data_IF_803127970923
#
_entry.id   IF_803127970923
#
_cell.length_a   1.000
_cell.length_b   1.000
_cell.length_c   1.000
_cell.angle_alpha   90.00
_cell.angle_beta   90.00
_cell.angle_gamma   90.00
#
_symmetry.space_group_name_H-M   'P 1'
#
loop_
_entity.id
_entity.type
_entity.pdbx_description
1 polymer ?
#
# COMPACT_ATOMS: atom_id res chain seq x y z
N UNK A 1 -23.25 5.68 58.00
CA UNK A 1 -23.22 5.27 57.16
C UNK A 1 -22.80 5.81 55.87
N UNK A 2 -22.57 7.31 55.70
CA UNK A 2 -22.48 7.96 54.38
C UNK A 2 -21.16 7.72 53.95
N UNK A 3 -19.97 7.13 55.01
CA UNK A 3 -18.13 6.60 53.90
C UNK A 3 -18.31 5.52 53.38
N UNK A 4 -19.34 4.68 53.31
CA UNK A 4 -19.29 3.01 52.61
C UNK A 4 -19.68 4.13 51.45
N UNK A 5 -20.43 4.43 50.90
CA UNK A 5 -20.99 4.80 49.79
C UNK A 5 -20.49 5.73 49.49
N UNK A 6 -19.69 6.58 49.68
CA UNK A 6 -18.37 6.96 49.22
C UNK A 6 -16.90 6.45 48.55
N UNK A 7 -16.98 5.68 49.32
CA UNK A 7 -15.78 4.77 48.82
C UNK A 7 -16.03 4.20 47.75
N UNK A 8 -17.70 3.11 47.42
CA UNK A 8 -18.08 2.23 46.79
C UNK A 8 -18.42 3.12 45.25
N UNK A 9 -18.60 4.73 45.05
CA UNK A 9 -18.87 5.55 43.88
C UNK A 9 -17.88 5.89 43.69
N UNK A 10 -16.41 5.83 44.27
CA UNK A 10 -15.09 6.00 43.65
C UNK A 10 -13.98 4.65 43.00
N UNK A 11 -14.41 3.68 43.34
CA UNK A 11 -14.26 2.40 43.11
C UNK A 11 -14.51 2.05 41.84
N UNK A 12 -16.20 2.42 41.47
CA UNK A 12 -16.80 2.58 40.33
C UNK A 12 -16.53 3.09 38.99
N UNK A 13 -16.45 4.50 39.60
CA UNK A 13 -15.68 5.57 38.51
C UNK A 13 -14.08 5.26 37.96
N UNK A 14 -13.49 4.34 39.13
CA UNK A 14 -11.95 4.02 38.70
C UNK A 14 -12.22 3.01 37.79
N UNK A 15 -12.83 2.25 37.88
CA UNK A 15 -13.84 0.77 36.87
C UNK A 15 -14.11 1.07 35.57
N UNK A 16 -14.19 2.79 35.15
CA UNK A 16 -15.25 3.04 34.22
C UNK A 16 -14.59 3.55 33.00
N UNK A 17 -12.66 3.89 33.54
CA UNK A 17 -11.88 4.70 32.56
C UNK A 17 -11.11 3.97 32.54
N UNK A 18 -10.93 2.62 31.98
CA UNK A 18 -9.77 1.55 31.58
C UNK A 18 -10.25 1.10 29.81
N UNK A 19 -11.21 1.97 29.30
CA UNK A 19 -11.67 1.15 28.25
C UNK A 19 -11.76 2.84 26.87
N UNK A 20 -10.94 3.60 27.58
CA UNK A 20 -11.03 4.79 26.19
C UNK A 20 -9.35 5.32 25.59
N UNK A 21 -9.03 4.05 25.55
CA UNK A 21 -8.08 4.09 24.79
C UNK A 21 -8.62 3.26 23.35
N UNK A 22 -9.48 4.01 22.49
CA UNK A 22 -9.84 3.49 21.23
C UNK A 22 -8.35 3.47 20.56
N UNK A 23 -7.89 2.14 20.72
CA UNK A 23 -7.04 2.04 19.62
C UNK A 23 -7.26 2.46 18.07
N UNK A 24 -7.19 3.65 17.49
CA UNK A 24 -7.86 4.05 16.44
C UNK A 24 -7.37 2.73 15.85
N UNK A 25 -8.30 1.86 14.67
CA UNK A 25 -8.31 0.74 13.87
C UNK A 25 -7.17 1.31 12.54
N UNK A 26 -5.83 0.41 12.84
CA UNK A 26 -4.88 1.09 12.24
C UNK A 26 -5.40 1.07 10.67
N UNK A 27 -4.87 2.15 10.04
CA UNK A 27 -5.36 2.18 8.90
C UNK A 27 -4.58 1.63 7.68
N UNK A 28 -5.43 0.74 6.61
CA UNK A 28 -4.69 -0.03 5.85
C UNK A 28 -3.31 0.57 4.97
N UNK A 29 -3.83 1.74 4.87
CA UNK A 29 -2.54 2.73 3.84
C UNK A 29 -0.80 2.93 4.97
N UNK A 30 -1.68 2.90 6.32
CA UNK A 30 -0.56 3.28 7.34
C UNK A 30 0.48 1.88 7.08
N UNK A 31 -0.35 0.90 7.21
CA UNK A 31 -0.10 -0.76 7.56
C UNK A 31 0.96 -0.50 6.51
N UNK A 32 0.71 -0.77 5.13
CA UNK A 32 1.32 -1.04 3.92
C UNK A 32 2.36 -0.07 3.64
N UNK A 33 2.14 1.45 4.33
CA UNK A 33 3.47 2.21 4.04
C UNK A 33 4.59 2.04 5.12
N UNK A 34 4.45 1.12 6.37
CA UNK A 34 5.16 1.12 7.39
C UNK A 34 6.27 0.06 6.81
N UNK A 35 5.22 -1.04 5.81
CA UNK A 35 5.67 -2.38 5.38
C UNK A 35 6.86 -1.55 3.99
N UNK A 36 6.53 -0.66 3.42
CA UNK A 36 7.10 -0.20 2.40
C UNK A 36 8.64 0.46 2.37
N UNK A 37 8.40 1.08 3.92
CA UNK A 37 9.39 1.60 4.77
C UNK A 37 10.54 0.44 5.32
N UNK A 38 9.97 -0.16 5.81
CA UNK A 38 10.62 -1.76 6.00
C UNK A 38 11.38 -2.47 4.90
N UNK A 39 11.14 -2.57 3.68
CA UNK A 39 11.80 -2.49 2.29
C UNK A 39 12.78 -2.24 2.07
N UNK A 40 12.39 -0.82 2.45
CA UNK A 40 13.21 0.50 2.31
C UNK A 40 14.78 0.31 2.75
N UNK A 41 14.22 -0.03 4.07
CA UNK A 41 15.54 -0.27 5.25
C UNK A 41 16.22 -1.33 4.98
N UNK A 42 15.77 -2.69 4.30
CA UNK A 42 16.33 -3.97 3.36
C UNK A 42 16.90 -3.41 2.80
N UNK A 43 16.86 -2.79 1.58
CA UNK A 43 17.44 -2.37 0.30
C UNK A 43 19.02 -1.34 0.30
N UNK A 44 19.54 -1.50 -0.79
CA UNK A 44 20.56 -0.41 -0.98
C UNK A 44 19.92 0.72 -0.65
N UNK A 45 20.81 2.06 -0.01
CA UNK A 45 20.62 3.19 0.21
C UNK A 45 20.70 3.60 -1.15
N UNK A 46 19.43 3.69 -2.08
CA UNK A 46 19.38 4.45 -3.04
C UNK A 46 18.20 5.67 -3.27
N UNK A 47 18.49 6.63 -2.70
CA UNK A 47 17.20 7.62 -1.87
C UNK A 47 16.01 8.20 -3.15
N UNK A 48 16.59 8.28 -4.42
CA UNK A 48 15.87 8.66 -5.66
C UNK A 48 14.97 7.83 -5.77
N UNK A 49 15.62 6.31 -6.08
CA UNK A 49 14.81 4.68 -6.23
C UNK A 49 13.77 4.90 -4.98
N UNK A 50 14.00 5.24 -3.96
CA UNK A 50 12.92 5.00 -2.56
C UNK A 50 12.15 6.01 -2.65
N UNK A 51 12.35 7.17 -2.98
CA UNK A 51 11.54 8.37 -3.39
C UNK A 51 10.62 7.91 -5.06
N UNK A 52 11.01 7.35 -5.60
CA UNK A 52 9.74 6.81 -6.38
C UNK A 52 8.97 5.31 -6.20
N UNK A 53 9.94 4.51 -4.93
CA UNK A 53 9.28 3.68 -4.97
C UNK A 53 7.87 4.06 -4.05
N UNK A 54 8.04 5.04 -3.38
CA UNK A 54 6.88 5.78 -1.85
C UNK A 54 6.37 6.46 -3.04
N UNK A 55 6.39 7.18 -4.15
CA UNK A 55 5.72 7.93 -5.06
C UNK A 55 4.19 6.84 -5.85
N UNK A 56 4.84 5.61 -6.25
CA UNK A 56 4.22 4.60 -6.90
C UNK A 56 3.15 3.98 -6.20
N UNK A 57 3.50 3.54 -5.41
CA UNK A 57 3.15 2.58 -3.61
C UNK A 57 1.71 3.96 -3.51
N UNK A 58 1.97 5.15 -3.14
CA UNK A 58 1.02 5.95 -2.49
C UNK A 58 0.19 6.28 -3.62
N UNK A 59 0.42 6.19 -5.20
CA UNK A 59 -0.36 6.51 -6.25
C UNK A 59 -1.20 5.09 -6.02
N UNK A 60 -0.58 3.86 -6.63
CA UNK A 60 -1.75 2.66 -6.30
C UNK A 60 -2.57 2.90 -5.21
N UNK A 61 -2.14 3.12 -4.02
CA UNK A 61 -3.18 3.54 -2.73
C UNK A 61 -4.47 4.42 -3.04
N UNK A 62 -3.92 5.59 -3.64
CA UNK A 62 -4.80 6.46 -3.68
C UNK A 62 -5.93 6.17 -4.98
N UNK A 63 -5.07 5.69 -6.05
CA UNK A 63 -6.37 5.22 -6.87
C UNK A 63 -7.05 3.56 -6.73
N UNK A 64 -6.40 2.84 -5.71
CA UNK A 64 -7.57 1.92 -4.80
C UNK A 64 -8.46 2.56 -3.87
N UNK A 65 -8.20 3.16 -3.29
CA UNK A 65 -9.42 4.26 -2.91
C UNK A 65 -10.02 5.20 -3.55
N UNK A 66 -9.85 5.55 -4.31
CA UNK A 66 -10.93 6.83 -5.34
C UNK A 66 -11.32 6.11 -6.05
N UNK A 67 -11.36 4.83 -6.64
CA UNK A 67 -12.24 4.40 -7.74
C UNK A 67 -13.32 3.56 -6.71
N UNK A 68 -13.28 3.61 -5.43
CA UNK A 68 -14.93 3.24 -4.54
C UNK A 68 -15.47 4.19 -3.98
N UNK A 69 -14.33 5.41 -4.15
CA UNK A 69 -15.45 7.28 -3.98
C UNK A 69 -16.39 7.10 -4.42
N UNK A 70 -17.75 7.47 -4.32
CA UNK A 70 -18.99 8.16 -4.69
C UNK A 70 -19.30 9.39 -4.70
N UNK A 71 -18.20 9.97 -4.48
CA UNK A 71 -17.51 11.59 -4.35
C UNK A 71 -17.07 12.12 -5.64
N UNK A 72 -16.25 13.38 -5.30
CA UNK A 72 -15.77 14.29 -6.55
C UNK A 72 -14.31 13.46 -6.67
N UNK A 73 -13.89 12.46 -6.03
CA UNK A 73 -12.92 11.88 -6.11
C UNK A 73 -12.26 11.44 -7.07
N UNK A 74 -11.20 11.45 -8.10
CA UNK A 74 -11.02 10.98 -9.33
C UNK A 74 -9.49 10.07 -9.05
N UNK A 75 -9.23 8.50 -9.86
CA UNK A 75 -8.32 8.45 -10.04
C UNK A 75 -6.99 9.38 -10.31
N UNK A 76 -5.62 9.00 -9.53
CA UNK A 76 -4.44 9.93 -10.02
C UNK A 76 -3.78 9.01 -11.19
N UNK A 77 -3.83 7.85 -11.73
CA UNK A 77 -3.29 7.35 -12.57
C UNK A 77 -4.29 6.35 -13.79
N UNK A 78 -4.99 6.06 -13.12
CA UNK A 78 -6.07 5.28 -13.70
C UNK A 78 -7.17 6.11 -14.75
N UNK A 79 -7.12 5.67 -16.27
CA UNK A 79 -8.18 6.17 -17.01
C UNK A 79 -7.38 7.63 -17.35
N UNK A 80 -6.05 7.33 -17.46
CA UNK A 80 -5.18 8.62 -17.78
C UNK A 80 -4.51 8.23 -18.55
N UNK A 81 -3.39 9.30 -19.69
CA UNK A 81 -1.98 9.25 -20.11
C UNK A 81 -0.82 9.83 -19.85
N UNK A 82 0.10 9.13 -19.19
CA UNK A 82 1.25 9.63 -18.61
C UNK A 82 2.69 8.95 -19.56
N UNK A 83 2.80 10.47 -20.34
CA UNK A 83 4.33 10.32 -20.78
C UNK A 83 4.53 9.43 -22.48
N UNK A 84 3.53 9.08 -22.55
CA UNK A 84 2.51 8.45 -23.52
C UNK A 84 2.37 6.91 -23.39
N UNK A 85 2.16 6.65 -21.85
CA UNK A 85 1.26 5.28 -21.33
C UNK A 85 0.34 5.42 -20.84
N UNK A 86 -0.67 4.62 -21.55
CA UNK A 86 -2.09 4.88 -21.18
C UNK A 86 -2.06 3.52 -20.19
N UNK A 87 -2.89 4.01 -18.77
CA UNK A 87 -3.49 3.07 -18.03
C UNK A 87 -5.14 2.85 -18.01
N UNK A 88 -5.47 1.84 -19.25
CA UNK A 88 -7.36 2.48 -19.29
C UNK A 88 -8.24 1.84 -17.82
N UNK A 89 -9.26 2.38 -18.08
CA UNK A 89 -9.94 2.26 -16.41
C UNK A 89 -11.55 2.20 -17.20
N UNK A 90 -11.91 1.54 -17.08
CA UNK A 90 -13.81 1.98 -17.31
C UNK A 90 -14.54 1.44 -16.06
N UNK A 91 -13.99 1.50 -15.01
CA UNK A 91 -14.91 1.31 -13.96
C UNK A 91 -14.86 0.64 -12.96
N UNK A 92 -15.32 0.31 -11.91
CA UNK A 92 -16.13 -1.13 -10.97
C UNK A 92 -17.49 -0.69 -10.22
N UNK A 93 -17.85 -1.93 -10.12
CA UNK A 93 -18.71 -1.68 -9.49
C UNK A 93 -18.96 -1.20 -7.78
N UNK A 94 -19.47 0.09 -7.89
CA UNK A 94 -19.00 0.32 -6.04
C UNK A 94 -20.34 -0.11 -5.12
N UNK A 95 -19.88 -1.21 -3.85
CA UNK A 95 -20.85 -1.53 -3.04
C UNK A 95 -21.65 -0.52 -2.27
N UNK A 96 -22.62 -0.73 -1.98
CA UNK A 96 -23.76 -0.16 -1.38
C UNK A 96 -23.77 0.56 -0.16
N UNK A 97 -22.88 -0.53 0.44
CA UNK A 97 -22.56 -0.19 2.27
C UNK A 97 -21.56 0.83 2.37
N UNK A 98 -21.38 1.74 3.43
CA UNK A 98 -19.97 1.95 3.74
C UNK A 98 -18.96 0.75 4.23
N UNK A 99 -19.37 0.12 4.74
CA UNK A 99 -18.51 -1.13 5.31
C UNK A 99 -17.90 -2.19 3.93
N UNK A 100 -18.65 -2.16 3.39
CA UNK A 100 -18.19 -2.98 2.32
C UNK A 100 -17.39 -2.08 1.57
N UNK A 101 -17.64 -0.78 1.19
CA UNK A 101 -16.51 0.35 0.54
C UNK A 101 -14.74 0.04 1.12
N UNK A 102 -15.03 -0.05 2.57
CA UNK A 102 -13.99 0.21 3.04
C UNK A 102 -13.18 -1.03 3.22
N UNK A 103 -14.14 -2.29 3.10
CA UNK A 103 -13.30 -4.19 2.93
C UNK A 103 -12.78 -4.03 1.03
N UNK A 104 -13.49 -3.30 -0.01
CA UNK A 104 -12.97 -3.40 -0.45
C UNK A 104 -11.62 -2.48 -0.83
N UNK A 105 -11.80 -1.29 -0.34
CA UNK A 105 -10.52 0.04 -0.62
C UNK A 105 -9.47 -1.35 0.10
N UNK A 106 -9.60 -1.42 1.36
CA UNK A 106 -8.65 -2.41 2.23
C UNK A 106 -8.00 -3.42 1.10
N UNK A 107 -8.60 -4.50 0.41
CA UNK A 107 -8.43 -5.38 0.04
C UNK A 107 -8.17 -5.10 -1.47
N UNK A 108 -7.76 -4.11 -2.17
CA UNK A 108 -7.44 -3.53 -3.12
C UNK A 108 -6.66 -3.00 -2.86
N UNK A 109 -5.61 -2.08 -1.58
CA UNK A 109 -4.90 -1.15 -1.48
C UNK A 109 -3.69 -2.55 -1.00
N UNK A 110 -4.10 -3.95 -0.40
CA UNK A 110 -3.37 -4.72 -0.16
C UNK A 110 -2.38 -5.06 -1.44
N UNK A 111 -3.07 -6.10 -2.25
CA UNK A 111 -3.10 -6.73 -3.22
C UNK A 111 -2.38 -5.44 -4.25
N UNK A 112 -2.53 -4.05 -4.58
CA UNK A 112 -1.58 -3.76 -4.94
C UNK A 112 -0.16 -3.10 -4.49
N UNK A 113 0.01 -2.84 -3.20
CA UNK A 113 1.11 -2.41 -2.82
C UNK A 113 1.83 -4.05 -2.44
N UNK A 114 1.66 -5.13 -2.36
CA UNK A 114 1.81 -6.46 -2.09
C UNK A 114 2.38 -7.09 -3.42
N UNK A 115 2.02 -6.45 -4.60
CA UNK A 115 2.85 -6.63 -5.70
C UNK A 115 3.74 -6.01 -6.22
N UNK A 116 3.53 -4.59 -5.92
CA UNK A 116 4.63 -3.47 -6.55
C UNK A 116 6.04 -3.95 -5.38
N UNK A 117 5.43 -4.37 -4.07
CA UNK A 117 6.65 -4.51 -3.05
C UNK A 117 7.38 -5.62 -3.71
N UNK A 118 6.46 -6.84 -3.88
CA UNK A 118 7.23 -8.11 -4.59
C UNK A 118 8.18 -7.47 -5.71
N UNK A 119 7.45 -6.90 -6.83
CA UNK A 119 8.38 -6.96 -7.62
C UNK A 119 9.76 -5.76 -7.69
N UNK A 120 9.71 -5.02 -6.46
CA UNK A 120 10.92 -3.99 -6.39
C UNK A 120 11.56 -4.33 -5.56
N UNK A 121 11.33 -5.18 -4.09
CA UNK A 121 12.25 -5.15 -2.97
C UNK A 121 12.55 -7.12 -3.14
N UNK A 122 11.51 -7.57 -3.95
CA UNK A 122 11.56 -9.35 -3.69
C UNK A 122 13.35 -9.82 -4.42
N UNK A 123 14.19 -9.21 -5.18
CA UNK A 123 15.38 -9.33 -5.69
C UNK A 123 16.57 -8.25 -4.89
N UNK A 124 16.07 -7.62 -3.65
CA UNK A 124 16.73 -6.66 -3.12
C UNK A 124 18.07 -7.22 -2.31
N UNK A 125 18.88 -7.05 -1.76
CA UNK A 125 20.26 -7.76 -0.91
C UNK A 125 19.13 -8.11 0.64
N UNK A 126 18.20 -8.18 1.07
CA UNK A 126 17.60 -8.46 2.27
C UNK A 126 16.26 -8.79 1.57
N UNK A 127 15.77 -9.01 0.64
CA UNK A 127 14.55 -9.39 -0.42
C UNK A 127 13.97 -10.13 0.11
N UNK A 128 14.47 -11.42 0.71
CA UNK A 128 13.84 -12.43 1.16
C UNK A 128 13.30 -11.96 2.74
N UNK A 129 13.69 -11.43 3.63
CA UNK A 129 13.41 -10.94 4.41
C UNK A 129 12.01 -9.99 4.37
N UNK A 130 11.68 -8.72 3.07
CA UNK A 130 11.06 -8.37 2.68
C UNK A 130 9.56 -8.86 2.51
N UNK A 131 10.08 -10.35 1.41
CA UNK A 131 9.07 -11.26 1.19
C UNK A 131 8.27 -11.87 2.11
N UNK A 132 8.98 -12.25 3.01
CA UNK A 132 8.99 -13.09 4.45
C UNK A 132 7.75 -11.89 5.30
N UNK A 133 8.11 -10.60 5.51
CA UNK A 133 7.44 -9.79 5.90
C UNK A 133 5.80 -9.67 5.38
N UNK A 134 5.91 -9.53 4.19
CA UNK A 134 4.85 -8.88 3.36
C UNK A 134 4.10 -10.02 3.08
N UNK A 135 4.28 -11.02 2.97
CA UNK A 135 3.88 -12.43 3.02
C UNK A 135 2.80 -12.84 4.06
N UNK A 136 3.53 -12.43 5.50
CA UNK A 136 2.91 -12.78 6.80
C UNK A 136 1.89 -11.17 6.85
N UNK A 137 1.99 -10.12 6.83
CA UNK A 137 1.33 -9.06 6.52
C UNK A 137 -0.47 -9.75 5.44
N UNK A 138 -0.07 -10.28 4.65
CA UNK A 138 -1.35 -10.85 3.38
C UNK A 138 -2.15 -11.40 4.47
N UNK A 139 -1.15 -12.45 5.22
CA UNK A 139 -1.65 -13.75 5.90
C UNK A 139 -2.53 -13.08 7.08
N UNK A 140 -1.92 -12.58 7.65
CA UNK A 140 -2.49 -11.89 9.24
C UNK A 140 -3.73 -10.54 8.86
N UNK A 141 -3.99 -10.27 7.53
CA UNK A 141 -4.82 -9.25 6.85
C UNK A 141 -6.07 -10.11 6.02
N UNK A 142 -6.07 -11.83 6.18
CA UNK A 142 -6.59 -12.49 5.87
C UNK A 142 -6.77 -12.38 3.95
N UNK A 143 -5.70 -12.01 3.47
CA UNK A 143 -5.71 -12.80 1.98
C UNK A 143 -4.58 -13.36 1.60
N UNK A 144 -5.12 -14.03 0.40
CA UNK A 144 -4.41 -15.10 -0.28
C UNK A 144 -3.85 -14.75 -1.97
N UNK A 145 -1.95 -14.09 -1.48
CA UNK A 145 -1.60 -13.83 -2.28
C UNK A 145 -1.00 -14.67 -3.71
N UNK A 146 -2.01 -15.83 -3.76
CA UNK A 146 -2.09 -16.97 -4.79
C UNK A 146 -2.85 -16.32 -5.72
N UNK A 147 -4.26 -15.45 -5.62
CA UNK A 147 -5.16 -14.95 -6.80
C UNK A 147 -4.12 -13.66 -7.46
N UNK A 148 -4.50 -13.62 -8.91
CA UNK A 148 -3.16 -12.93 -9.33
C UNK A 148 -4.28 -12.40 -10.67
N UNK A 149 -5.25 -12.72 -10.39
CA UNK A 149 -6.33 -12.02 -11.29
C UNK A 149 -5.99 -10.42 -11.86
N UNK A 150 -6.36 -9.99 -12.76
CA UNK A 150 -6.23 -8.48 -13.09
C UNK A 150 -7.68 -8.41 -13.57
N UNK A 151 -8.46 -9.09 -13.59
CA UNK A 151 -9.85 -9.02 -14.29
C UNK A 151 -10.67 -8.26 -13.33
N UNK A 152 -10.65 -6.81 -12.74
CA UNK A 152 -10.90 -5.65 -12.00
C UNK A 152 -12.51 -5.75 -12.15
N UNK A 153 -13.40 -5.82 -13.33
CA UNK A 153 -14.23 -5.95 -13.95
C UNK A 153 -15.85 -7.03 -13.29
N UNK A 154 -14.93 -8.42 -13.32
CA UNK A 154 -15.41 -9.55 -12.80
C UNK A 154 -15.11 -10.13 -11.27
N UNK A 155 -13.43 -10.03 -10.99
CA UNK A 155 -12.87 -11.34 -10.04
C UNK A 155 -12.77 -9.93 -8.69
N UNK A 156 -13.25 -8.68 -8.98
CA UNK A 156 -13.53 -7.48 -7.41
C UNK A 156 -12.24 -6.92 -7.06
N UNK A 157 -12.08 -6.36 -5.60
CA UNK A 157 -11.50 -6.02 -4.95
C UNK A 157 -9.54 -5.77 -5.62
N UNK A 158 -9.75 -7.39 -5.10
CA UNK A 158 -8.04 -8.26 -5.54
C UNK A 158 -7.74 -8.12 -6.39
N UNK A 159 -8.09 -8.37 -7.83
CA UNK A 159 -8.21 -8.23 -9.27
C UNK A 159 -7.70 -6.61 -9.24
N UNK A 160 -8.62 -6.04 -8.90
CA UNK A 160 -8.34 -4.44 -9.25
C UNK A 160 -7.22 -4.35 -8.71
N UNK A 161 -6.84 -4.19 -7.44
CA UNK A 161 -5.06 -4.22 -6.63
C UNK A 161 -3.93 -4.75 -7.58
N UNK A 162 -4.03 -6.18 -8.16
CA UNK A 162 -3.40 -6.64 -9.28
C UNK A 162 -3.49 -5.68 -10.69
N UNK A 163 -4.50 -5.17 -10.98
CA UNK A 163 -4.53 -4.38 -12.59
C UNK A 163 -3.87 -3.23 -11.75
N UNK A 164 -4.25 -2.73 -11.15
CA UNK A 164 -3.64 -1.54 -10.77
C UNK A 164 -1.77 -1.19 -10.73
N UNK A 165 -1.56 -2.48 -9.93
CA UNK A 165 0.10 -2.29 -9.58
C UNK A 165 0.59 -3.10 -10.91
N UNK A 166 -0.10 -3.89 -11.47
CA UNK A 166 0.44 -4.43 -12.92
C UNK A 166 0.91 -2.87 -13.76
N UNK A 167 -0.28 -2.12 -14.15
CA UNK A 167 0.16 -0.79 -14.94
C UNK A 167 0.86 0.20 -14.37
N UNK A 168 1.06 0.17 -13.04
CA UNK A 168 2.21 1.04 -12.56
C UNK A 168 3.43 0.46 -12.43
N UNK A 169 3.72 -1.28 -12.67
CA UNK A 169 4.55 -1.39 -12.95
C UNK A 169 5.13 -1.63 -14.63
N UNK A 170 4.14 -1.47 -15.63
CA UNK A 170 4.71 -1.47 -16.79
C UNK A 170 4.84 0.02 -16.90
N UNK A 171 4.14 1.34 -16.32
CA UNK A 171 4.74 2.33 -16.69
C UNK A 171 6.04 2.67 -16.38
N UNK A 172 6.54 1.82 -14.66
CA UNK A 172 8.06 1.93 -14.04
C UNK A 172 8.70 1.39 -15.09
N UNK A 173 8.65 0.61 -16.08
CA UNK A 173 9.87 0.25 -17.18
C UNK A 173 10.03 1.17 -18.04
N UNK A 174 9.46 2.14 -18.34
CA UNK A 174 9.50 3.11 -19.61
C UNK A 174 9.39 4.65 -18.74
N UNK A 175 9.47 4.85 -17.60
CA UNK A 175 9.13 6.11 -17.14
C UNK A 175 10.61 7.43 -17.35
N UNK A 176 11.70 6.35 -17.71
CA UNK A 176 12.89 6.74 -18.10
C UNK A 176 13.48 6.76 -16.68
N UNK A 177 13.40 6.14 -15.89
CA UNK A 177 14.28 5.65 -14.39
C UNK A 177 15.48 4.32 -14.50
N UNK A 178 15.03 3.79 -15.98
CA UNK A 178 16.19 2.45 -15.99
C UNK A 178 15.92 1.46 -14.98
N UNK A 179 14.45 1.42 -14.38
CA UNK A 179 14.60 0.02 -13.73
C UNK A 179 14.68 -1.28 -14.14
N UNK A 180 14.38 -1.66 -15.33
CA UNK A 180 15.32 -2.92 -16.16
C UNK A 180 16.50 -3.10 -16.07
N UNK A 181 17.14 -2.29 -15.81
CA UNK A 181 18.65 -1.88 -15.56
C UNK A 181 19.29 -1.97 -14.50
N UNK A 182 18.77 -2.26 -13.37
CA UNK A 182 18.94 -2.04 -11.73
C UNK A 182 18.94 -0.53 -12.16
N UNK A 183 18.83 0.94 -12.43
CA UNK A 183 18.56 1.75 -12.61
C UNK A 183 20.03 1.97 -12.59
N UNK A 184 20.90 1.37 -13.28
CA UNK A 184 21.88 1.82 -13.74
C UNK A 184 22.16 3.14 -14.54
N UNK A 185 23.05 4.00 -14.06
CA UNK A 185 23.24 5.67 -14.69
C UNK A 185 24.52 5.53 -15.89
N UNK A 186 23.18 5.66 -17.14
CA UNK A 186 24.10 5.92 -18.85
C UNK A 186 24.54 7.40 -18.63
N UNK A 187 24.65 8.07 -18.57
CA UNK A 187 24.74 9.57 -18.72
C UNK A 187 26.16 10.00 -17.46
N UNK A 188 25.46 9.80 -15.92
CA UNK A 188 26.18 10.28 -15.03
C UNK A 188 27.81 9.49 -14.41
N UNK A 189 28.41 10.59 -14.41
CA UNK A 189 29.64 9.51 -13.82
C UNK A 189 30.16 9.95 -12.74
N UNK A 190 30.42 9.89 -11.23
CA UNK A 190 30.51 10.57 -10.36
C UNK A 190 32.04 11.29 -10.31
N UNK A 191 32.22 12.47 -9.90
CA UNK A 191 33.51 13.01 -9.91
C UNK A 191 34.50 12.53 -9.35
N UNK A 192 33.47 12.33 -7.77
CA UNK A 192 34.14 11.99 -6.60
C UNK A 192 34.53 10.50 -6.45
N UNK A 193 36.07 9.37 -6.68
CA UNK A 193 35.93 8.11 -6.27
C UNK A 193 35.03 7.66 -5.15
N UNK A 194 34.50 6.39 -5.51
CA UNK A 194 33.29 5.80 -4.61
C UNK A 194 34.17 5.46 -3.12
N UNK A 195 33.28 6.03 -1.73
CA UNK A 195 34.01 6.12 -0.81
C UNK A 195 33.65 4.33 -0.33
N UNK A 196 34.61 3.81 -0.02
CA UNK A 196 34.52 2.56 0.02
C UNK A 196 34.42 2.31 2.01
#
# INVERSE_FOLDING_TARGET
MNRLYALSLIAFCMLGTSKMWSQAEENIAHIWNEEVLEGIRNDFARPTVHARNLLHTTIAMYDCWSVYDNGPSEPFFLGKTWSGFEAPFDGVVIPESPEEIEEARAEAISYAVYRIMTHRFGETPDGAITLFNINSRMAELGYDPSITSTNYTDDGPSALGNYIAEQIIAFGLQDGSNEAMDYASTCYEPINPNIQ
#
